data_IF_090738299144
#
_entry.id   IF_090738299144
#
_cell.length_a   1.000
_cell.length_b   1.000
_cell.length_c   1.000
_cell.angle_alpha   90.00
_cell.angle_beta   90.00
_cell.angle_gamma   90.00
#
_symmetry.space_group_name_H-M   'P 1'
#
loop_
_entity.id
_entity.type
_entity.pdbx_description
1 polymer ?
#
# COMPACT_ATOMS: atom_id res chain seq x y z
N UNK A 1 -6.90 8.19 25.95
CA UNK A 1 -7.30 10.25 25.86
C UNK A 1 -5.82 10.33 25.43
N UNK A 2 -4.23 9.88 25.09
CA UNK A 2 -3.50 10.54 25.18
C UNK A 2 -3.52 10.57 23.42
N UNK A 3 -3.72 9.96 22.80
CA UNK A 3 -3.56 9.32 21.08
C UNK A 3 -4.60 10.45 20.60
N UNK A 4 -5.53 11.22 20.98
CA UNK A 4 -6.55 12.32 20.37
C UNK A 4 -6.14 13.31 20.37
N UNK A 5 -5.12 13.92 21.51
CA UNK A 5 -4.36 15.14 21.94
C UNK A 5 -3.06 15.48 20.92
N UNK A 6 -2.06 14.25 20.01
CA UNK A 6 -1.27 14.17 19.92
C UNK A 6 -0.99 14.56 18.19
N UNK A 7 -2.42 13.89 17.49
CA UNK A 7 -3.15 13.94 16.49
C UNK A 7 -3.66 15.27 16.03
N UNK A 8 -3.85 16.12 16.86
CA UNK A 8 -5.07 17.51 16.95
C UNK A 8 -3.48 18.58 17.58
N UNK A 9 -2.78 18.38 17.58
CA UNK A 9 -1.22 19.61 18.07
C UNK A 9 -0.51 19.04 16.59
N UNK A 10 -0.78 17.95 15.94
CA UNK A 10 0.12 17.94 14.92
C UNK A 10 -0.93 18.53 13.35
N UNK A 11 -2.00 18.32 13.03
CA UNK A 11 -2.74 18.93 12.46
C UNK A 11 -3.14 20.77 12.75
N UNK A 12 -2.95 21.44 13.94
CA UNK A 12 -2.81 23.07 14.26
C UNK A 12 -1.24 23.07 13.47
N UNK A 13 -0.38 22.47 13.85
CA UNK A 13 0.90 22.62 13.15
C UNK A 13 1.14 23.14 11.47
N UNK A 14 0.15 21.77 11.43
CA UNK A 14 0.32 21.77 9.70
C UNK A 14 -0.61 22.66 9.28
N UNK A 15 -1.39 23.72 9.80
CA UNK A 15 -2.26 24.54 9.67
C UNK A 15 -1.50 25.75 9.15
N UNK A 16 -0.95 26.03 10.27
CA UNK A 16 0.19 27.53 10.56
C UNK A 16 0.90 26.90 9.57
N UNK A 17 1.70 25.94 9.41
CA UNK A 17 3.13 25.99 8.52
C UNK A 17 2.36 26.21 6.77
N UNK A 18 1.02 25.74 6.84
CA UNK A 18 0.53 25.89 5.42
C UNK A 18 0.17 27.11 5.28
N UNK A 19 -0.80 27.97 5.80
CA UNK A 19 -0.65 29.42 5.84
C UNK A 19 0.22 30.40 5.33
N UNK A 20 1.82 29.92 6.31
CA UNK A 20 2.81 30.39 6.05
C UNK A 20 3.39 30.69 4.94
N UNK A 21 3.37 29.53 4.05
CA UNK A 21 3.55 28.65 3.28
C UNK A 21 3.06 29.45 1.84
N UNK A 22 1.68 29.85 2.26
CA UNK A 22 0.41 30.18 1.45
C UNK A 22 0.89 31.66 1.18
N UNK A 23 1.53 32.32 2.30
CA UNK A 23 1.28 34.11 2.19
C UNK A 23 2.97 34.18 2.18
N UNK A 24 3.81 33.24 1.87
CA UNK A 24 5.23 33.22 0.82
C UNK A 24 4.76 33.30 -0.16
N UNK A 25 3.94 32.23 -1.02
CA UNK A 25 3.39 32.16 -2.60
C UNK A 25 3.01 33.53 -2.73
N UNK A 26 2.17 34.12 -2.19
CA UNK A 26 1.42 34.94 -2.36
C UNK A 26 2.37 36.41 -2.70
N UNK A 27 3.58 36.36 -1.74
CA UNK A 27 4.54 37.34 -1.70
C UNK A 27 5.24 37.08 -2.98
N UNK A 28 5.71 35.72 -3.30
CA UNK A 28 6.91 35.33 -4.54
C UNK A 28 6.40 35.51 -5.63
N UNK A 29 4.74 35.40 -6.14
CA UNK A 29 4.50 34.98 -7.04
C UNK A 29 3.42 36.94 -7.71
N UNK A 30 3.46 37.39 -8.66
CA UNK A 30 2.36 38.32 -9.06
C UNK A 30 0.81 37.52 -9.64
N UNK A 31 0.39 38.48 -8.24
CA UNK A 31 -1.36 38.20 -8.55
C UNK A 31 -2.65 37.78 -9.87
N UNK A 32 -1.30 38.23 -11.21
CA UNK A 32 -2.23 38.12 -12.49
C UNK A 32 -2.09 36.05 -12.44
N UNK A 33 -0.56 35.65 -12.14
CA UNK A 33 -0.58 34.73 -12.14
C UNK A 33 -0.84 33.54 -11.06
N UNK A 34 -1.47 33.69 -9.71
CA UNK A 34 -1.83 33.49 -9.32
C UNK A 34 -3.43 33.16 -9.83
N UNK A 35 -3.87 34.29 -9.91
CA UNK A 35 -5.54 34.12 -10.38
C UNK A 35 -5.34 33.40 -11.51
N UNK A 36 -4.56 32.74 -12.45
CA UNK A 36 -4.25 31.49 -13.78
C UNK A 36 -4.56 29.96 -12.86
N UNK A 37 -4.09 29.99 -11.36
CA UNK A 37 -3.84 28.87 -10.83
C UNK A 37 -4.97 28.47 -9.87
N UNK A 38 -5.85 27.16 -10.33
CA UNK A 38 -7.04 27.36 -9.99
C UNK A 38 -6.58 26.47 -8.54
N UNK A 39 -6.07 25.82 -8.06
CA UNK A 39 -5.49 25.20 -6.53
C UNK A 39 -4.31 25.40 -6.23
N UNK A 40 -3.81 25.68 -5.17
CA UNK A 40 -2.42 25.28 -4.16
C UNK A 40 -2.14 23.96 -3.49
N UNK A 41 -1.86 23.19 -3.95
CA UNK A 41 -1.59 22.04 -2.68
C UNK A 41 -0.22 22.65 -1.55
N UNK A 42 -0.47 22.13 -0.29
CA UNK A 42 0.80 22.22 0.40
C UNK A 42 0.47 20.70 0.97
N UNK A 43 2.07 20.03 0.83
CA UNK A 43 2.70 19.25 0.71
C UNK A 43 2.92 18.74 2.42
N UNK A 44 2.80 18.14 3.82
CA UNK A 44 3.41 17.81 4.82
C UNK A 44 4.59 16.76 4.20
N UNK A 45 5.54 16.50 5.29
CA UNK A 45 6.47 15.27 5.34
C UNK A 45 5.51 13.90 6.05
N UNK A 46 5.97 13.30 5.29
CA UNK A 46 5.49 12.05 5.65
C UNK A 46 5.38 11.05 7.18
N UNK A 47 4.60 11.42 8.04
CA UNK A 47 4.52 10.64 9.28
C UNK A 47 4.63 9.27 8.84
N UNK A 48 5.32 8.49 10.22
CA UNK A 48 5.86 7.02 10.21
C UNK A 48 4.14 6.28 9.75
N UNK A 49 2.96 6.45 10.16
CA UNK A 49 1.75 5.59 9.69
C UNK A 49 1.41 5.94 8.76
N UNK A 50 2.04 6.76 7.90
CA UNK A 50 1.49 6.82 6.66
C UNK A 50 2.80 6.59 6.01
N UNK A 51 3.90 6.46 5.74
CA UNK A 51 4.96 5.46 5.57
C UNK A 51 4.87 4.00 5.54
N UNK A 52 4.01 3.54 6.84
CA UNK A 52 3.52 2.03 6.56
C UNK A 52 2.17 1.30 5.52
N UNK A 53 1.59 2.80 5.52
CA UNK A 53 0.33 2.81 4.66
C UNK A 53 0.85 3.01 2.97
N UNK A 54 2.24 2.89 2.81
CA UNK A 54 2.25 3.49 1.61
C UNK A 54 2.95 2.34 1.51
N UNK A 55 3.85 1.47 2.07
CA UNK A 55 4.54 -0.37 2.42
C UNK A 55 2.75 -0.83 1.99
N UNK A 56 2.13 -0.80 2.56
CA UNK A 56 0.88 -1.70 2.53
C UNK A 56 0.67 -1.63 1.09
N UNK A 57 0.43 -0.23 0.59
CA UNK A 57 0.02 -0.40 -1.20
C UNK A 57 0.77 -0.70 -1.92
N UNK A 58 2.40 -0.67 -1.52
CA UNK A 58 3.14 -1.39 -2.72
C UNK A 58 3.33 -3.08 -2.63
N UNK A 59 2.70 -3.65 -1.49
CA UNK A 59 2.59 -4.79 -1.51
C UNK A 59 1.57 -5.24 -2.03
N UNK A 60 0.26 -4.85 -2.24
CA UNK A 60 -0.37 -4.89 -2.29
C UNK A 60 -0.25 -5.05 -3.95
N UNK A 61 0.39 -4.56 -5.27
CA UNK A 61 1.06 -5.00 -6.36
C UNK A 61 1.63 -6.50 -6.49
N UNK A 62 2.66 -6.49 -5.41
CA UNK A 62 3.24 -7.46 -5.22
C UNK A 62 2.45 -9.31 -4.79
N UNK A 63 1.35 -8.87 -4.00
CA UNK A 63 0.32 -9.79 -3.60
C UNK A 63 -0.46 -9.65 -5.16
N UNK A 64 -1.19 -9.20 -5.85
CA UNK A 64 -1.74 -9.40 -6.83
C UNK A 64 -0.79 -10.04 -7.62
N UNK A 65 0.42 -10.21 -8.06
CA UNK A 65 1.38 -10.62 -9.18
C UNK A 65 1.60 -12.45 -8.93
N UNK A 66 1.46 -11.87 -7.12
CA UNK A 66 1.73 -13.79 -6.67
C UNK A 66 0.55 -14.52 -7.14
N UNK A 67 -0.88 -13.49 -6.62
CA UNK A 67 -2.04 -14.45 -6.31
C UNK A 67 -2.68 -14.77 -8.06
N UNK A 68 -1.50 -14.60 -9.25
CA UNK A 68 -2.10 -14.73 -10.17
C UNK A 68 -1.34 -16.09 -10.57
N UNK A 69 -0.23 -16.64 -9.69
CA UNK A 69 0.07 -17.62 -9.19
C UNK A 69 -0.37 -18.48 -8.60
N UNK A 70 -1.30 -18.38 -7.95
CA UNK A 70 -1.92 -19.12 -7.13
C UNK A 70 -1.36 -19.06 -5.70
N UNK A 71 -0.03 -17.74 -5.51
CA UNK A 71 0.03 -17.96 -4.23
C UNK A 71 -0.22 -16.52 -3.10
N UNK A 72 -0.57 -16.97 -2.17
CA UNK A 72 -0.95 -16.26 -1.06
C UNK A 72 0.61 -15.43 -0.65
N UNK A 73 0.32 -14.36 -0.30
CA UNK A 73 1.44 -13.18 0.35
C UNK A 73 1.46 -12.94 2.09
N UNK A 74 1.95 -12.91 2.92
CA UNK A 74 1.51 -12.27 4.37
C UNK A 74 2.86 -11.66 4.36
N UNK A 75 2.90 -10.67 4.90
CA UNK A 75 4.30 -9.74 5.77
C UNK A 75 3.95 -9.29 7.08
N UNK A 76 4.96 -9.02 7.82
CA UNK A 76 4.50 -9.12 9.58
C UNK A 76 4.95 -7.73 9.66
N UNK A 77 4.03 -6.99 10.82
CA UNK A 77 4.83 -5.77 11.04
C UNK A 77 5.99 -5.40 11.17
N UNK A 78 6.80 -6.51 11.52
CA UNK A 78 8.15 -6.05 11.57
C UNK A 78 8.58 -5.74 10.36
N UNK A 79 8.46 -6.68 9.40
CA UNK A 79 9.30 -6.45 8.26
C UNK A 79 8.55 -5.05 7.97
N UNK A 80 7.32 -4.78 7.63
CA UNK A 80 6.54 -3.45 7.30
C UNK A 80 7.08 -2.30 7.97
N UNK A 81 7.80 -2.51 9.37
CA UNK A 81 8.53 -1.12 10.01
C UNK A 81 10.04 -1.28 9.51
N UNK A 82 10.83 -1.94 8.91
CA UNK A 82 12.02 -2.61 8.61
C UNK A 82 12.16 -2.09 7.27
N UNK A 83 10.98 -1.70 6.01
CA UNK A 83 10.89 -1.73 4.70
C UNK A 83 10.52 0.08 4.87
N UNK A 84 9.88 0.49 5.78
CA UNK A 84 9.33 2.11 6.10
C UNK A 84 10.28 2.48 6.69
N UNK A 85 11.41 2.16 8.04
CA UNK A 85 12.93 2.70 7.93
C UNK A 85 13.40 3.14 6.93
N UNK A 86 13.79 2.04 6.16
CA UNK A 86 14.87 1.72 5.11
C UNK A 86 14.87 2.25 3.88
N UNK A 87 13.39 2.47 2.99
CA UNK A 87 12.65 2.83 1.93
C UNK A 87 12.06 4.41 2.34
N UNK A 88 12.88 5.23 3.32
CA UNK A 88 11.91 6.34 3.27
C UNK A 88 12.85 7.62 3.54
N UNK A 89 13.25 7.96 2.55
CA UNK A 89 14.12 9.25 3.23
C UNK A 89 13.56 10.87 2.95
N UNK A 90 14.09 11.51 3.64
CA UNK A 90 13.28 12.74 4.68
C UNK A 90 13.45 14.17 3.29
N UNK A 91 14.44 13.84 2.00
CA UNK A 91 14.75 14.70 0.61
C UNK A 91 13.56 14.07 -0.24
N UNK A 92 13.98 12.43 -0.61
CA UNK A 92 13.62 11.71 -1.75
C UNK A 92 11.94 11.25 -1.23
N UNK A 93 11.63 11.76 -0.10
CA UNK A 93 10.10 10.98 0.51
C UNK A 93 10.37 9.43 0.36
N UNK A 94 9.22 8.65 -0.32
CA UNK A 94 9.41 6.87 -0.09
C UNK A 94 9.42 6.83 -1.62
N UNK A 95 10.31 7.47 -2.54
CA UNK A 95 11.17 6.84 -3.58
C UNK A 95 11.96 5.81 -3.79
N UNK A 96 12.80 5.83 -2.53
CA UNK A 96 13.56 4.77 -2.49
C UNK A 96 12.94 3.24 -1.56
N UNK A 97 11.54 3.38 -1.06
CA UNK A 97 10.55 2.28 -0.89
C UNK A 97 10.35 1.39 -1.81
N UNK A 98 9.79 1.34 -3.05
CA UNK A 98 10.00 0.91 -4.06
C UNK A 98 10.83 0.33 -4.76
N UNK A 99 12.75 0.67 -4.68
CA UNK A 99 13.62 -0.07 -5.15
C UNK A 99 14.06 -1.54 -3.80
N UNK A 100 13.55 -0.61 -2.48
CA UNK A 100 14.20 -1.21 -1.39
C UNK A 100 13.08 -2.42 -1.70
N UNK A 101 11.41 -2.75 -1.88
CA UNK A 101 10.60 -3.34 -2.10
C UNK A 101 11.70 -4.40 -3.33
N UNK A 102 12.06 -4.28 -4.19
CA UNK A 102 12.11 -4.64 -5.65
C UNK A 102 13.54 -5.58 -5.22
N UNK A 103 14.58 -4.95 -4.80
CA UNK A 103 16.20 -5.53 -3.83
C UNK A 103 15.85 -6.36 -3.70
N UNK A 104 14.82 -6.39 -2.08
CA UNK A 104 14.58 -7.22 -1.02
C UNK A 104 13.82 -8.55 -1.01
N UNK A 105 12.46 -8.04 -1.49
CA UNK A 105 11.07 -8.98 -1.70
C UNK A 105 11.07 -9.04 -3.04
N UNK A 106 11.12 -8.70 -3.89
CA UNK A 106 10.32 -9.38 -5.31
C UNK A 106 11.68 -9.92 -5.87
N UNK A 107 12.71 -9.83 -5.86
CA UNK A 107 14.27 -10.49 -6.50
C UNK A 107 14.08 -11.89 -5.53
N UNK A 108 14.40 -11.92 -4.48
CA UNK A 108 13.95 -13.06 -3.09
C UNK A 108 12.62 -13.86 -3.78
N UNK A 109 11.42 -13.24 -3.79
CA UNK A 109 10.42 -13.93 -4.42
C UNK A 109 10.25 -14.91 -5.48
N UNK A 110 11.11 -14.14 -6.47
CA UNK A 110 11.19 -14.64 -7.68
C UNK A 110 12.41 -15.97 -7.59
N UNK A 111 13.27 -15.62 -6.88
CA UNK A 111 14.44 -17.03 -6.97
C UNK A 111 13.44 -18.07 -5.81
N UNK A 112 12.58 -18.23 -5.01
CA UNK A 112 11.90 -19.10 -4.46
C UNK A 112 10.86 -19.90 -5.41
N UNK A 113 10.20 -19.12 -6.20
CA UNK A 113 9.47 -19.77 -7.30
C UNK A 113 10.37 -20.21 -8.31
N UNK A 114 11.07 -19.61 -8.77
CA UNK A 114 12.36 -20.34 -10.02
C UNK A 114 12.54 -21.45 -9.68
N UNK A 115 13.24 -21.89 -8.06
CA UNK A 115 13.52 -22.88 -7.56
C UNK A 115 12.61 -24.02 -7.04
N UNK A 116 11.46 -23.46 -6.93
CA UNK A 116 10.31 -24.56 -7.06
C UNK A 116 10.29 -24.36 -5.00
N UNK A 117 10.79 -23.97 -4.39
CA UNK A 117 10.72 -23.47 -3.47
C UNK A 117 9.26 -22.94 -2.59
N UNK A 118 8.69 -21.96 -3.98
CA UNK A 118 7.13 -21.79 -3.40
C UNK A 118 6.19 -21.96 -4.90
N UNK A 119 5.08 -22.83 -4.83
CA UNK A 119 4.24 -23.40 -5.33
C UNK A 119 2.86 -22.80 -5.17
N UNK A 120 1.97 -23.09 -6.07
CA UNK A 120 0.87 -22.86 -6.13
C UNK A 120 -0.27 -23.27 -5.12
N UNK A 121 -0.75 -22.88 -4.41
CA UNK A 121 -1.25 -23.26 -2.97
C UNK A 121 -0.75 -22.51 -1.87
N UNK A 122 0.76 -22.47 -1.82
CA UNK A 122 1.43 -22.19 -0.42
C UNK A 122 1.21 -20.70 -0.13
N UNK A 123 1.48 -20.02 0.97
CA UNK A 123 1.72 -18.71 1.55
C UNK A 123 2.97 -18.39 1.62
N UNK A 124 3.81 -17.43 0.96
CA UNK A 124 5.00 -16.59 1.30
C UNK A 124 5.00 -16.05 2.44
N UNK A 125 5.80 -15.98 3.42
CA UNK A 125 5.21 -15.50 4.54
C UNK A 125 6.72 -14.83 4.63
N UNK A 126 6.74 -13.26 4.79
CA UNK A 126 7.80 -12.48 4.54
C UNK A 126 8.14 -11.51 6.06
N UNK A 127 9.20 -12.08 6.45
CA UNK A 127 9.82 -11.89 8.34
C UNK A 127 10.71 -11.31 8.55
N UNK A 128 11.40 -10.92 9.48
CA UNK A 128 12.77 -10.25 9.74
C UNK A 128 13.56 -11.72 10.22
N UNK A 129 14.61 -12.21 10.05
CA UNK A 129 15.19 -13.30 10.99
C UNK A 129 16.48 -12.03 11.80
N UNK A 130 16.94 -13.14 12.58
CA UNK A 130 17.35 -12.72 13.60
C UNK A 130 18.68 -11.38 13.12
N UNK A 131 19.34 -11.99 12.22
CA UNK A 131 20.14 -10.55 11.55
C UNK A 131 19.54 -8.86 11.25
N UNK A 132 18.19 -8.62 11.46
CA UNK A 132 17.82 -7.85 11.26
C UNK A 132 17.69 -7.49 9.31
N UNK A 133 17.49 -8.93 8.39
CA UNK A 133 17.09 -8.78 7.06
C UNK A 133 15.81 -9.43 6.80
N UNK A 134 15.31 -9.14 6.15
CA UNK A 134 14.36 -10.25 5.34
C UNK A 134 14.36 -11.24 5.28
N UNK A 135 13.18 -12.02 5.09
CA UNK A 135 13.47 -13.22 5.09
C UNK A 135 11.82 -13.73 4.77
N UNK A 136 12.36 -14.33 3.63
CA UNK A 136 11.04 -15.40 2.94
C UNK A 136 10.77 -16.91 3.32
N UNK A 137 9.45 -17.25 3.82
CA UNK A 137 9.26 -18.86 3.88
C UNK A 137 7.97 -19.12 3.66
N UNK A 138 8.14 -20.22 3.19
CA UNK A 138 7.23 -21.07 2.65
C UNK A 138 6.17 -21.63 3.73
N UNK A 139 5.04 -21.52 3.36
CA UNK A 139 4.13 -22.14 4.40
C UNK A 139 2.98 -22.66 3.20
N UNK A 140 2.45 -24.03 3.57
CA UNK A 140 1.39 -24.47 2.82
C UNK A 140 0.24 -24.32 3.32
N UNK A 141 -0.78 -23.51 2.63
CA UNK A 141 -1.49 -23.04 3.07
C UNK A 141 -2.74 -24.07 3.49
N UNK A 142 -2.95 -24.25 5.27
CA UNK A 142 -4.16 -24.90 5.48
C UNK A 142 -5.38 -24.37 4.50
N UNK A 143 -6.13 -25.78 3.74
CA UNK A 143 -7.33 -25.58 3.03
C UNK A 143 -8.08 -24.68 3.17
N UNK A 144 -8.16 -23.69 2.62
CA UNK A 144 -9.40 -22.33 3.30
C UNK A 144 -10.22 -23.56 2.14
N UNK A 145 -11.66 -23.49 2.35
CA UNK A 145 -12.63 -23.70 1.67
C UNK A 145 -12.67 -22.88 0.80
N UNK A 146 -13.06 -23.14 -1.07
CA UNK A 146 -13.02 -22.33 -2.40
C UNK A 146 -14.37 -21.64 -1.56
N UNK A 147 -14.65 -20.04 -1.94
CA UNK A 147 -15.71 -19.77 -1.85
C UNK A 147 -16.52 -20.00 -3.01
N UNK A 148 -17.79 -20.83 -2.57
CA UNK A 148 -18.92 -21.34 -3.55
C UNK A 148 -19.23 -20.29 -4.80
N UNK A 149 -18.74 -20.32 -5.90
CA UNK A 149 -19.19 -19.66 -7.13
C UNK A 149 -20.71 -18.91 -6.81
N UNK A 150 -20.91 -17.75 -6.71
CA UNK A 150 -22.82 -18.02 -6.62
C UNK A 150 -23.10 -17.83 -8.31
N UNK A 151 -24.03 -19.35 -8.53
CA UNK A 151 -24.62 -19.39 -9.78
C UNK A 151 -25.40 -18.29 -9.84
N UNK A 152 -25.21 -17.46 -11.57
CA UNK A 152 -26.16 -16.43 -11.60
C UNK A 152 -27.15 -17.27 -11.99
N UNK A 153 -28.88 -16.44 -11.31
CA UNK A 153 -29.90 -16.68 -11.35
C UNK A 153 -29.66 -16.29 -12.83
N UNK A 154 -30.58 -17.08 -14.18
CA UNK A 154 -31.49 -16.51 -15.30
C UNK A 154 -32.54 -15.91 -14.67
N UNK A 155 -33.49 -14.98 -15.17
CA UNK A 155 -34.42 -14.83 -14.95
C UNK A 155 -35.41 -15.56 -16.44
N UNK A 156 -36.27 -16.36 -15.86
CA UNK A 156 -37.39 -16.99 -16.59
C UNK A 156 -38.35 -15.84 -17.21
N UNK A 157 -38.53 -16.04 -18.74
CA UNK A 157 -38.97 -14.98 -19.24
C UNK A 157 -40.33 -16.11 -19.37
N UNK A 158 -41.26 -15.62 -18.67
CA UNK A 158 -42.81 -15.45 -18.41
C UNK A 158 -43.57 -15.16 -19.92
N UNK A 159 -43.56 -16.02 -20.85
CA UNK A 159 -44.66 -15.79 -21.92
C UNK A 159 -46.27 -16.13 -21.83
N UNK A 160 -46.82 -15.04 -21.38
CA UNK A 160 -48.52 -15.08 -21.12
C UNK A 160 -49.29 -14.92 -22.43
N UNK A 161 -49.19 -15.90 -22.49
CA UNK A 161 -50.52 -16.09 -24.18
C UNK A 161 -52.15 -15.53 -23.33
N UNK A 162 -52.55 -13.99 -23.74
CA UNK A 162 -53.70 -14.14 -24.05
C UNK A 162 -54.86 -14.97 -25.04
N UNK A 163 -55.74 -15.70 -24.82
CA UNK A 163 -56.88 -15.31 -25.55
C UNK A 163 -58.02 -14.68 -25.04
N UNK A 164 -58.68 -13.74 -26.04
CA UNK A 164 -59.73 -13.66 -26.74
C UNK A 164 -60.12 -12.15 -27.55
#
# INVERSE_FOLDING_TARGET
SAMTSEAQTDESAYERMKDKVLEEVKRFFRPEFLNRIDSTVVFHQLTRPEIIQIVDLMMNQVRDELGEKDIELEITEAAKIHLGENGFDPVLGARPLRRLIQDEIEDSLSDEVLSRRLVAGDVAMIDMDDDGKVKITSKKAKAKAKPKAKAKAEPETEAAASAD
#
